data_IF_228047347409
#
_entry.id   IF_228047347409
#
_cell.length_a   1.000
_cell.length_b   1.000
_cell.length_c   1.000
_cell.angle_alpha   90.00
_cell.angle_beta   90.00
_cell.angle_gamma   90.00
#
_symmetry.space_group_name_H-M   'P 1'
#
loop_
_entity.id
_entity.type
_entity.pdbx_description
1 polymer ?
#
# COMPACT_ATOMS: atom_id res chain seq x y z
N UNK A 1 -8.58 61.72 62.61
CA UNK A 1 -9.99 61.10 61.65
C UNK A 1 -8.87 60.62 61.30
N UNK A 2 -9.15 59.02 60.29
CA UNK A 2 -8.28 58.04 59.80
C UNK A 2 -8.80 58.65 57.75
N UNK A 3 -7.91 58.88 57.48
CA UNK A 3 -7.71 58.84 55.73
C UNK A 3 -6.35 58.51 55.56
N UNK A 4 -5.58 57.65 55.45
CA UNK A 4 -5.52 57.32 53.85
C UNK A 4 -4.09 57.88 53.39
N UNK A 5 -3.45 57.01 52.84
CA UNK A 5 -2.13 57.52 51.56
C UNK A 5 -1.16 55.92 51.47
N UNK A 6 -1.40 56.46 49.70
CA UNK A 6 -0.23 55.33 49.21
C UNK A 6 -1.54 54.25 48.49
N UNK A 7 -1.04 53.75 47.35
CA UNK A 7 0.00 53.56 46.41
C UNK A 7 -0.35 53.70 44.81
N UNK A 8 0.16 55.27 44.56
CA UNK A 8 0.09 55.27 43.15
C UNK A 8 1.61 54.52 42.56
N UNK A 9 1.77 53.58 42.12
CA UNK A 9 2.71 52.42 41.88
C UNK A 9 2.11 51.75 40.45
N UNK A 10 0.94 50.93 40.61
CA UNK A 10 0.36 49.73 40.21
C UNK A 10 0.55 49.93 38.39
N UNK A 11 0.40 51.38 37.27
CA UNK A 11 0.41 51.22 36.29
C UNK A 11 1.76 50.89 35.45
N UNK A 12 2.52 51.61 35.86
CA UNK A 12 3.92 50.76 35.75
C UNK A 12 4.22 49.80 35.25
N UNK A 13 4.45 48.96 36.12
CA UNK A 13 4.63 47.54 35.64
C UNK A 13 4.31 46.81 34.48
N UNK A 14 2.44 47.09 34.78
CA UNK A 14 2.19 46.35 33.45
C UNK A 14 2.56 46.31 32.29
N UNK A 15 2.54 47.99 32.19
CA UNK A 15 3.86 48.02 30.65
C UNK A 15 4.93 47.02 30.45
N UNK A 16 5.40 47.39 31.32
CA UNK A 16 6.91 46.73 31.17
C UNK A 16 6.96 44.66 31.28
N UNK A 17 6.01 44.47 31.39
CA UNK A 17 5.72 43.30 31.73
C UNK A 17 5.16 42.53 29.97
N UNK A 18 4.08 43.50 29.66
CA UNK A 18 3.65 43.62 28.63
C UNK A 18 4.41 43.61 26.90
N UNK A 19 5.51 44.61 27.21
CA UNK A 19 7.00 44.56 26.28
C UNK A 19 7.22 43.79 26.32
N UNK A 20 8.14 42.79 27.39
CA UNK A 20 8.82 41.79 27.64
C UNK A 20 8.09 40.36 26.94
N UNK A 21 6.78 40.29 27.63
CA UNK A 21 6.13 39.17 27.10
C UNK A 21 5.95 39.24 25.30
N UNK A 22 5.24 40.38 24.89
CA UNK A 22 5.78 40.35 23.12
C UNK A 22 7.02 40.07 22.47
N UNK A 23 8.30 40.41 22.88
CA UNK A 23 9.16 40.70 22.47
C UNK A 23 9.79 38.53 23.02
N UNK A 24 9.72 38.52 23.86
CA UNK A 24 9.68 36.35 24.04
C UNK A 24 9.05 35.98 22.98
N UNK A 25 7.60 36.75 22.88
CA UNK A 25 7.20 35.62 21.35
C UNK A 25 7.59 36.14 20.11
N UNK A 26 7.63 37.48 19.83
CA UNK A 26 8.15 37.78 18.23
C UNK A 26 10.07 36.73 18.00
N UNK A 27 10.46 36.61 19.52
CA UNK A 27 11.69 36.33 19.36
C UNK A 27 11.41 34.58 19.28
N UNK A 28 10.56 34.06 19.73
CA UNK A 28 10.31 32.58 19.44
C UNK A 28 9.49 32.34 18.17
N UNK A 29 8.76 33.12 17.79
CA UNK A 29 8.20 33.12 16.05
C UNK A 29 9.27 33.62 15.26
N UNK A 30 10.18 34.76 15.25
CA UNK A 30 11.49 34.25 14.17
C UNK A 30 12.35 33.46 14.53
N UNK A 31 12.63 32.96 15.39
CA UNK A 31 13.83 31.58 15.93
C UNK A 31 12.62 30.57 15.04
N UNK A 32 11.41 29.84 15.02
CA UNK A 32 10.61 28.99 14.36
C UNK A 32 10.47 29.31 13.12
N UNK A 33 10.40 30.85 12.38
CA UNK A 33 10.29 31.19 11.20
C UNK A 33 12.45 30.54 10.58
N UNK A 34 13.46 31.42 11.10
CA UNK A 34 14.46 30.79 10.74
C UNK A 34 14.81 29.62 10.49
N UNK A 35 14.42 28.94 11.65
CA UNK A 35 14.70 27.01 11.93
C UNK A 35 13.65 26.37 10.70
N UNK A 36 12.71 26.74 10.68
CA UNK A 36 11.57 26.76 9.21
C UNK A 36 12.62 26.86 7.62
N UNK A 37 13.21 28.38 7.81
CA UNK A 37 13.30 28.80 6.22
C UNK A 37 15.07 28.03 6.26
N UNK A 38 16.00 27.59 7.59
CA UNK A 38 16.97 26.90 6.55
C UNK A 38 16.11 25.60 6.74
N UNK A 39 15.69 24.85 7.44
CA UNK A 39 14.82 23.40 6.65
C UNK A 39 14.28 23.53 5.07
N UNK A 40 13.69 24.48 4.65
CA UNK A 40 13.51 24.38 3.73
C UNK A 40 14.43 24.62 2.36
N UNK A 41 15.10 25.57 2.92
CA UNK A 41 16.86 25.69 2.29
C UNK A 41 18.16 24.57 1.85
N UNK A 42 18.31 23.86 3.08
CA UNK A 42 18.88 23.01 2.95
C UNK A 42 18.06 21.52 2.22
N UNK A 43 16.98 21.37 2.18
CA UNK A 43 15.56 20.65 1.33
C UNK A 43 16.24 21.03 -0.24
N UNK A 44 16.17 22.24 -0.64
CA UNK A 44 16.42 22.29 -2.06
C UNK A 44 17.55 22.31 -2.40
N UNK A 45 18.84 22.44 -1.80
CA UNK A 45 20.16 22.35 -1.87
C UNK A 45 20.36 21.09 -2.15
N UNK A 46 19.72 20.13 -1.49
CA UNK A 46 20.51 18.70 -1.48
C UNK A 46 19.90 17.68 -2.51
N UNK A 47 18.55 18.49 -3.21
CA UNK A 47 18.12 18.28 -4.54
C UNK A 47 18.89 18.26 -5.78
N UNK A 48 19.63 19.33 -5.80
CA UNK A 48 20.37 19.50 -6.72
C UNK A 48 21.60 18.69 -6.73
N UNK A 49 22.18 17.82 -6.50
CA UNK A 49 23.55 17.92 -6.57
C UNK A 49 23.48 15.92 -6.54
N UNK A 50 22.45 14.94 -6.34
CA UNK A 50 22.45 13.63 -6.35
C UNK A 50 22.38 13.56 -7.84
N UNK A 51 23.30 13.28 -8.77
CA UNK A 51 23.18 12.72 -10.62
C UNK A 51 23.82 11.44 -10.26
N UNK A 52 24.01 10.25 -9.21
CA UNK A 52 24.93 9.79 -8.45
C UNK A 52 24.64 7.86 -9.24
N UNK A 53 25.26 7.00 -9.09
CA UNK A 53 25.24 5.84 -10.02
C UNK A 53 23.89 4.85 -9.69
N UNK A 54 23.09 4.22 -10.54
CA UNK A 54 22.10 3.10 -9.90
C UNK A 54 22.71 2.01 -10.15
N UNK A 55 22.46 1.04 -8.87
CA UNK A 55 22.14 -0.41 -9.02
C UNK A 55 21.03 -1.07 -8.49
N UNK A 56 20.68 -2.13 -9.60
CA UNK A 56 19.04 -2.48 -9.20
C UNK A 56 19.61 -4.28 -8.97
N UNK A 57 19.20 -4.68 -7.94
CA UNK A 57 19.58 -6.13 -7.17
C UNK A 57 18.49 -6.65 -7.89
N UNK A 58 18.41 -7.79 -8.19
CA UNK A 58 17.55 -8.90 -8.49
C UNK A 58 18.37 -10.31 -8.68
N UNK A 59 18.15 -11.46 -7.76
CA UNK A 59 18.86 -12.34 -7.57
C UNK A 59 19.38 -13.37 -9.34
N UNK A 60 20.15 -14.21 -8.77
CA UNK A 60 20.75 -15.09 -9.92
C UNK A 60 21.48 -14.30 -11.51
N UNK A 61 23.28 -14.87 -11.42
CA UNK A 61 23.66 -14.86 -12.33
C UNK A 61 23.36 -15.09 -13.69
N UNK A 62 24.18 -14.42 -14.51
CA UNK A 62 24.67 -14.30 -15.66
C UNK A 62 25.07 -12.98 -16.18
N UNK A 63 26.13 -13.29 -17.11
CA UNK A 63 27.21 -12.05 -17.48
C UNK A 63 27.05 -10.47 -18.54
N UNK A 64 27.88 -9.51 -18.31
CA UNK A 64 27.75 -8.74 -19.00
C UNK A 64 28.31 -8.96 -20.32
N UNK A 65 27.68 -8.63 -21.27
CA UNK A 65 28.17 -7.66 -22.68
C UNK A 65 27.43 -6.81 -23.44
N UNK A 66 27.47 -5.95 -24.57
CA UNK A 66 28.98 -5.19 -25.03
C UNK A 66 28.12 -3.83 -25.24
N UNK A 67 29.51 -2.78 -24.67
CA UNK A 67 29.12 -1.36 -25.08
C UNK A 67 28.43 -1.13 -27.07
N UNK A 68 27.41 -0.86 -27.23
CA UNK A 68 27.10 -0.36 -28.56
C UNK A 68 27.21 1.40 -28.32
N UNK A 69 28.03 1.90 -29.56
CA UNK A 69 28.22 2.94 -30.07
C UNK A 69 27.19 3.36 -31.36
N UNK A 70 25.96 4.44 -30.83
CA UNK A 70 25.50 5.02 -32.27
C UNK A 70 26.32 5.81 -33.50
N UNK A 71 25.95 4.96 -34.10
CA UNK A 71 26.37 5.73 -35.47
C UNK A 71 25.21 6.07 -36.19
N UNK A 72 25.42 7.46 -36.85
CA UNK A 72 24.24 7.97 -37.62
C UNK A 72 23.84 6.86 -39.22
N UNK A 73 23.02 7.10 -39.22
CA UNK A 73 22.65 6.48 -40.74
C UNK A 73 21.99 7.53 -41.38
N UNK A 74 22.77 7.92 -42.58
CA UNK A 74 22.71 8.72 -43.66
C UNK A 74 21.05 8.49 -44.58
N UNK A 75 20.64 9.09 -44.45
CA UNK A 75 18.73 9.15 -45.48
C UNK A 75 19.10 9.83 -47.01
N UNK A 76 18.73 9.01 -47.87
CA UNK A 76 17.99 9.47 -49.28
C UNK A 76 17.35 9.69 -50.19
N UNK A 77 16.91 10.42 -50.81
CA UNK A 77 15.15 10.42 -50.68
C UNK A 77 15.66 10.08 -52.87
N UNK A 78 14.41 8.71 -53.44
CA UNK A 78 14.76 8.96 -54.48
C UNK A 78 13.55 9.62 -55.58
N UNK A 79 14.33 10.47 -56.14
CA UNK A 79 13.28 10.92 -57.24
C UNK A 79 12.30 10.21 -58.34
N UNK A 80 10.92 10.41 -57.96
CA UNK A 80 10.17 9.89 -59.37
C UNK A 80 9.49 11.00 -60.31
N UNK A 81 10.27 11.18 -61.76
CA UNK A 81 8.98 11.69 -62.55
C UNK A 81 8.32 10.64 -63.20
N UNK A 82 6.93 11.17 -63.63
CA UNK A 82 6.08 10.88 -64.56
C UNK A 82 5.41 11.94 -65.45
N UNK A 83 5.72 11.67 -66.88
CA UNK A 83 5.48 12.79 -67.76
C UNK A 83 3.95 13.22 -67.80
N UNK A 84 3.42 14.14 -68.06
CA UNK A 84 2.18 14.56 -68.19
C UNK A 84 2.03 15.11 -70.14
N UNK A 85 1.02 14.24 -70.22
CA UNK A 85 0.34 14.47 -71.97
C UNK A 85 -0.86 14.78 -71.13
N UNK A 86 -1.40 15.99 -72.42
CA UNK A 86 -2.56 16.78 -72.64
C UNK A 86 -3.84 16.57 -73.98
N UNK A 87 -4.82 17.23 -74.03
CA UNK A 87 -5.47 17.33 -74.78
C UNK A 87 -6.16 16.23 -75.22
N UNK A 88 -7.54 16.25 -76.28
CA UNK A 88 -8.40 17.36 -75.89
C UNK A 88 -9.76 16.83 -77.14
N UNK A 89 -11.01 17.03 -76.49
CA UNK A 89 -12.38 17.25 -77.74
C UNK A 89 -12.93 15.81 -77.70
N UNK A 90 -14.75 15.84 -77.37
CA UNK A 90 -15.19 16.85 -77.47
C UNK A 90 -16.81 16.22 -77.94
N UNK A 91 -18.26 16.79 -77.58
CA UNK A 91 -19.10 16.85 -77.66
C UNK A 91 -20.01 15.20 -77.48
N UNK A 92 -21.37 15.35 -76.95
CA UNK A 92 -22.70 15.52 -76.62
C UNK A 92 -23.37 14.80 -76.07
N UNK A 93 -24.60 14.66 -75.83
CA UNK A 93 -25.82 16.15 -75.54
C UNK A 93 -26.83 15.84 -74.04
N UNK A 94 -27.93 16.51 -74.44
CA UNK A 94 -28.81 16.47 -73.32
C UNK A 94 -29.58 15.09 -73.13
N UNK A 95 -30.05 14.54 -72.34
CA UNK A 95 -31.72 14.70 -71.54
C UNK A 95 -31.78 14.11 -70.03
N UNK A 96 -32.98 14.44 -69.27
CA UNK A 96 -33.72 13.57 -68.86
C UNK A 96 -35.07 13.65 -68.57
N UNK A 97 -35.73 12.46 -68.39
CA UNK A 97 -36.50 12.53 -66.54
C UNK A 97 -37.02 11.12 -66.06
N UNK A 98 -36.76 11.51 -64.93
CA UNK A 98 -38.14 10.61 -64.02
C UNK A 98 -38.46 9.37 -63.64
N UNK A 99 -37.93 8.94 -62.75
CA UNK A 99 -38.86 7.92 -61.71
C UNK A 99 -38.73 6.72 -61.80
N UNK A 100 -39.24 5.75 -60.49
CA UNK A 100 -39.70 4.41 -60.84
C UNK A 100 -39.01 3.51 -59.05
N UNK A 101 -39.81 2.48 -58.91
CA UNK A 101 -39.26 1.70 -57.91
C UNK A 101 -39.02 0.31 -58.14
N UNK A 102 -38.42 -0.92 -57.83
CA UNK A 102 -38.24 -2.56 -57.97
C UNK A 102 -36.89 -2.54 -58.41
N UNK A 103 -36.19 -3.67 -57.69
CA UNK A 103 -35.70 -4.82 -58.12
C UNK A 103 -35.97 -6.13 -59.22
N UNK A 104 -35.06 -6.93 -59.34
CA UNK A 104 -33.73 -7.89 -59.06
C UNK A 104 -32.44 -7.77 -59.87
N UNK A 105 -31.52 -8.95 -59.08
CA UNK A 105 -30.72 -10.00 -60.13
C UNK A 105 -29.75 -9.55 -61.06
N UNK A 106 -28.68 -9.74 -61.17
CA UNK A 106 -27.78 -11.16 -60.64
C UNK A 106 -26.45 -10.85 -60.71
N UNK A 107 -25.28 -11.36 -60.69
CA UNK A 107 -24.57 -12.72 -59.18
C UNK A 107 -23.04 -12.17 -59.24
N UNK A 108 -23.11 -12.67 -57.84
CA UNK A 108 -21.49 -12.54 -57.14
C UNK A 108 -20.41 -12.96 -57.93
N UNK A 109 -19.25 -12.26 -58.18
CA UNK A 109 -17.92 -12.43 -58.07
C UNK A 109 -17.11 -12.36 -57.10
N UNK A 110 -17.48 -12.12 -56.02
CA UNK A 110 -16.31 -12.63 -54.10
C UNK A 110 -15.42 -13.01 -54.92
N UNK A 111 -14.18 -11.69 -55.77
CA UNK A 111 -12.61 -12.33 -55.36
C UNK A 111 -12.45 -12.13 -53.66
N UNK A 112 -11.92 -13.58 -53.64
CA UNK A 112 -11.36 -14.00 -51.69
C UNK A 112 -10.05 -13.03 -51.54
N UNK A 113 -10.31 -11.80 -51.35
CA UNK A 113 -9.61 -10.67 -50.19
C UNK A 113 -8.80 -11.78 -49.48
N UNK A 114 -7.56 -12.21 -49.39
CA UNK A 114 -6.83 -12.65 -48.55
C UNK A 114 -6.49 -11.45 -47.35
N UNK A 115 -7.53 -11.54 -46.54
CA UNK A 115 -6.76 -11.05 -45.48
C UNK A 115 -5.83 -11.82 -44.40
N UNK A 116 -4.59 -11.68 -44.49
CA UNK A 116 -3.52 -11.96 -44.13
C UNK A 116 -3.48 -11.30 -42.51
N UNK A 117 -3.43 -11.69 -41.85
CA UNK A 117 -3.30 -11.67 -40.32
C UNK A 117 -1.93 -10.71 -40.11
N UNK A 118 -2.51 -9.39 -39.70
CA UNK A 118 -0.77 -8.28 -39.88
C UNK A 118 -0.17 -7.83 -40.93
N UNK A 119 -1.28 -7.91 -42.05
CA UNK A 119 -0.79 -7.20 -43.41
C UNK A 119 -1.68 -5.80 -43.23
N UNK A 120 -0.31 -4.62 -42.62
CA UNK A 120 -1.35 -3.46 -42.08
C UNK A 120 -1.10 -3.11 -43.87
N UNK A 121 -1.82 -1.83 -43.89
CA UNK A 121 -1.84 -1.44 -45.58
C UNK A 121 -0.40 -0.35 -45.68
N UNK A 122 0.14 -0.27 -47.28
CA UNK A 122 1.06 0.47 -47.41
C UNK A 122 1.25 1.36 -47.15
N UNK A 123 2.05 2.39 -45.96
CA UNK A 123 1.78 3.72 -45.87
C UNK A 123 0.84 3.90 -44.46
N UNK A 124 0.36 2.56 -43.84
CA UNK A 124 -0.34 3.51 -42.38
C UNK A 124 0.95 3.04 -41.60
N UNK A 125 1.01 4.23 -40.56
CA UNK A 125 1.68 4.20 -39.50
C UNK A 125 0.86 3.44 -38.62
N UNK A 126 1.32 1.83 -38.15
CA UNK A 126 1.35 1.76 -36.56
C UNK A 126 1.74 2.41 -35.38
N UNK A 127 0.53 2.71 -34.79
CA UNK A 127 1.13 3.79 -33.40
C UNK A 127 1.63 2.30 -31.88
N UNK A 128 1.26 1.23 -32.90
CA UNK A 128 1.89 0.20 -31.59
C UNK A 128 3.58 -0.26 -31.60
N UNK A 129 4.36 0.40 -33.34
CA UNK A 129 5.54 0.05 -33.18
C UNK A 129 5.98 1.42 -32.55
N UNK A 130 5.39 2.65 -32.45
CA UNK A 130 6.10 3.21 -32.20
C UNK A 130 5.65 4.03 -30.45
N UNK A 131 4.54 2.79 -29.88
CA UNK A 131 4.61 2.97 -28.49
C UNK A 131 5.55 2.31 -27.88
N UNK A 132 6.83 3.43 -27.08
CA UNK A 132 7.90 3.05 -26.27
C UNK A 132 7.17 2.19 -24.90
N UNK A 133 7.35 0.77 -25.16
CA UNK A 133 7.12 -0.01 -23.98
C UNK A 133 8.46 0.34 -23.19
N UNK A 134 8.38 0.51 -21.59
CA UNK A 134 9.39 0.38 -20.71
C UNK A 134 9.72 -1.01 -21.00
N UNK A 135 11.10 -1.20 -21.26
CA UNK A 135 12.09 -2.78 -21.19
C UNK A 135 12.11 -3.18 -19.58
N UNK A 136 11.50 -2.33 -18.80
CA UNK A 136 11.12 -2.91 -17.15
C UNK A 136 9.62 -3.13 -17.08
N UNK A 137 8.98 -3.84 -18.39
CA UNK A 137 7.48 -4.06 -18.72
C UNK A 137 6.85 -5.68 -18.23
N UNK A 138 8.13 -6.41 -18.81
CA UNK A 138 8.20 -7.79 -19.15
C UNK A 138 8.04 -8.93 -17.79
N UNK A 139 6.67 -8.62 -16.99
CA UNK A 139 6.86 -8.91 -15.83
C UNK A 139 5.55 -10.49 -15.53
N UNK A 140 5.64 -11.01 -15.03
CA UNK A 140 4.58 -12.02 -14.63
C UNK A 140 3.80 -11.40 -13.65
N UNK A 141 2.81 -11.24 -13.78
CA UNK A 141 1.76 -10.22 -12.96
C UNK A 141 0.89 -11.44 -12.30
N UNK A 142 0.65 -11.77 -11.07
CA UNK A 142 0.11 -12.29 -10.47
C UNK A 142 -1.48 -11.99 -10.39
N UNK A 143 -2.30 -13.72 -10.26
CA UNK A 143 -3.65 -13.40 -10.35
C UNK A 143 -4.38 -12.16 -9.37
N UNK A 144 -3.99 -11.74 -8.40
CA UNK A 144 -4.41 -11.23 -7.29
C UNK A 144 -3.71 -10.03 -7.08
N UNK A 145 -3.14 -9.57 -8.72
CA UNK A 145 -2.05 -8.45 -8.15
C UNK A 145 -2.92 -7.12 -8.09
N UNK A 146 -2.68 -6.00 -6.87
CA UNK A 146 -2.88 -4.93 -6.44
C UNK A 146 -2.19 -3.27 -7.41
N UNK A 147 -1.32 -4.07 -7.55
CA UNK A 147 -0.04 -3.00 -8.16
C UNK A 147 1.13 -3.13 -7.59
N UNK A 148 2.18 -2.76 -7.87
CA UNK A 148 3.77 -2.36 -7.29
C UNK A 148 4.07 -1.32 -7.29
N UNK A 149 5.03 -1.28 -6.17
CA UNK A 149 5.60 0.23 -5.73
C UNK A 149 7.09 0.07 -6.12
N UNK A 150 7.83 1.15 -6.69
CA UNK A 150 8.77 1.37 -6.50
C UNK A 150 9.55 2.30 -5.64
N UNK A 151 10.27 2.62 -4.83
CA UNK A 151 11.11 3.47 -3.43
C UNK A 151 12.54 3.53 -3.96
N UNK A 152 13.45 4.15 -3.32
CA UNK A 152 14.83 3.99 -3.10
C UNK A 152 14.64 4.44 -1.53
N UNK A 153 16.01 3.66 -0.97
CA UNK A 153 16.33 3.53 0.20
C UNK A 153 17.66 4.49 0.02
N UNK A 154 18.19 4.90 1.12
CA UNK A 154 20.27 5.96 1.20
C UNK A 154 19.59 6.26 2.53
N UNK A 155 21.00 6.34 3.15
CA UNK A 155 21.25 6.31 4.79
C UNK A 155 22.42 7.39 4.86
N UNK A 156 22.11 8.29 5.53
CA UNK A 156 23.29 9.32 5.93
C UNK A 156 24.09 9.13 6.89
N UNK A 157 25.03 8.23 7.59
CA UNK A 157 25.24 7.69 8.59
C UNK A 157 25.24 9.16 9.60
N UNK A 158 26.32 9.68 9.33
CA UNK A 158 27.10 11.07 9.86
C UNK A 158 25.41 11.98 10.56
N UNK A 159 24.65 12.04 10.03
CA UNK A 159 23.54 12.97 10.28
C UNK A 159 22.30 12.05 10.78
N UNK A 160 22.09 10.65 11.10
CA UNK A 160 21.18 9.71 11.59
C UNK A 160 20.05 10.32 10.43
N UNK A 161 20.12 10.08 9.24
CA UNK A 161 19.31 10.30 8.20
C UNK A 161 18.91 9.01 7.55
N UNK A 162 17.56 8.48 7.46
CA UNK A 162 17.31 7.40 6.27
C UNK A 162 16.18 8.61 5.11
N UNK A 163 16.79 8.42 4.00
CA UNK A 163 15.93 9.28 3.01
C UNK A 163 15.65 8.08 2.28
N UNK A 164 13.95 8.50 1.97
CA UNK A 164 13.46 7.84 1.11
C UNK A 164 12.63 8.34 0.12
N UNK A 165 13.11 7.44 -0.94
CA UNK A 165 12.49 8.43 -2.43
C UNK A 165 11.49 7.48 -3.07
N UNK A 166 10.09 8.18 -3.16
CA UNK A 166 9.36 7.68 -3.45
C UNK A 166 8.96 7.67 -5.22
N UNK A 167 9.39 6.29 -6.29
CA UNK A 167 9.58 6.55 -7.45
C UNK A 167 8.40 6.70 -8.13
N UNK A 168 7.82 5.53 -8.53
CA UNK A 168 6.09 5.13 -9.50
C UNK A 168 5.63 4.41 -8.68
N UNK A 169 4.73 4.39 -9.13
CA UNK A 169 3.53 3.05 -8.65
C UNK A 169 3.40 2.21 -10.26
N UNK A 170 3.08 1.48 -10.73
CA UNK A 170 1.79 0.26 -11.94
C UNK A 170 1.17 -0.43 -11.32
N UNK A 171 0.14 -0.53 -12.32
CA UNK A 171 -1.03 -1.08 -12.34
C UNK A 171 -1.79 -1.47 -10.90
N UNK A 172 -1.91 -0.10 -10.45
CA UNK A 172 -3.40 -0.02 -9.08
C UNK A 172 -4.57 -0.32 -9.65
N UNK A 173 -5.37 -1.05 -9.23
CA UNK A 173 -7.05 -1.54 -9.54
C UNK A 173 -7.67 0.26 -10.07
N UNK A 174 -8.89 -0.27 -10.78
CA UNK A 174 -9.60 0.57 -10.99
C UNK A 174 -10.82 0.78 -9.87
N UNK A 175 -11.32 1.92 -9.99
CA UNK A 175 -12.52 2.07 -9.33
C UNK A 175 -13.73 1.51 -9.22
N UNK A 176 -14.02 0.58 -10.74
CA UNK A 176 -14.92 -0.15 -10.67
C UNK A 176 -14.67 -1.14 -11.58
N UNK A 177 -15.45 -2.11 -12.24
CA UNK A 177 -14.93 -3.27 -12.95
C UNK A 177 -16.01 -2.80 -14.19
N UNK A 178 -15.18 -2.90 -15.30
CA UNK A 178 -16.12 -2.47 -16.92
C UNK A 178 -15.68 -0.75 -16.91
N UNK A 179 -15.42 -0.29 -16.08
CA UNK A 179 -14.93 0.93 -17.00
C UNK A 179 -13.59 1.72 -16.52
N UNK A 180 -12.71 2.37 -17.44
CA UNK A 180 -11.67 2.92 -17.18
C UNK A 180 -11.83 4.04 -16.07
N UNK A 181 -12.34 3.54 -15.26
CA UNK A 181 -12.57 4.96 -13.98
C UNK A 181 -11.01 4.75 -13.02
N UNK A 182 -9.77 5.22 -13.81
CA UNK A 182 -8.54 5.38 -12.85
C UNK A 182 -8.60 6.16 -11.52
N UNK A 183 -7.90 6.07 -10.94
CA UNK A 183 -8.25 6.24 -9.09
C UNK A 183 -6.88 7.53 -9.33
N UNK A 184 -6.93 7.51 -8.36
CA UNK A 184 -6.43 9.38 -7.88
C UNK A 184 -5.43 9.14 -6.65
N UNK A 185 -4.46 8.24 -6.79
CA UNK A 185 -3.68 8.16 -5.82
C UNK A 185 -2.81 8.37 -5.04
N UNK A 186 -2.37 8.51 -3.41
CA UNK A 186 -1.74 9.26 -2.70
C UNK A 186 -0.99 7.79 -2.26
N UNK A 187 0.51 7.96 -1.52
CA UNK A 187 1.03 7.40 -0.42
C UNK A 187 1.65 7.84 0.32
N UNK A 188 1.09 7.22 1.90
CA UNK A 188 1.72 7.48 3.03
C UNK A 188 2.92 6.11 3.89
N UNK A 189 3.81 7.05 4.35
CA UNK A 189 5.22 6.26 4.58
C UNK A 189 5.52 6.37 5.75
N UNK A 190 5.42 5.23 6.63
CA UNK A 190 5.69 5.20 8.39
C UNK A 190 7.05 4.55 7.96
N UNK A 191 7.52 4.79 9.62
CA UNK A 191 8.58 4.05 9.91
C UNK A 191 8.16 3.66 11.07
N UNK A 192 8.16 1.94 11.30
CA UNK A 192 7.79 1.39 12.24
C UNK A 192 8.99 1.27 13.14
N UNK A 193 8.30 1.07 14.80
CA UNK A 193 6.87 0.72 14.82
C UNK A 193 5.95 1.91 15.56
N UNK A 194 7.02 3.38 14.70
CA UNK A 194 6.06 4.63 15.18
C UNK A 194 5.40 4.78 14.17
N UNK A 195 3.90 4.41 13.80
CA UNK A 195 2.74 4.36 13.55
C UNK A 195 2.25 5.62 13.25
N UNK A 196 2.62 6.53 14.55
CA UNK A 196 1.41 7.81 14.78
C UNK A 196 2.23 8.85 13.86
N UNK A 197 3.03 8.60 13.48
CA UNK A 197 4.47 9.53 12.35
C UNK A 197 4.14 8.96 11.12
N UNK A 198 3.96 9.64 10.11
CA UNK A 198 3.94 9.50 8.62
C UNK A 198 3.96 10.93 8.11
N UNK A 199 4.99 10.49 6.90
CA UNK A 199 4.84 11.32 5.65
C UNK A 199 4.24 10.90 4.48
N UNK A 200 3.60 12.03 3.71
CA UNK A 200 2.81 11.70 2.73
C UNK A 200 2.81 12.37 1.52
N UNK A 201 2.82 11.79 0.45
CA UNK A 201 2.66 12.25 -1.19
C UNK A 201 1.39 13.22 -1.50
N UNK A 202 1.64 14.00 -2.41
CA UNK A 202 0.79 14.71 -3.35
C UNK A 202 0.05 14.07 -3.69
N UNK A 203 -0.94 13.89 -3.88
CA UNK A 203 -2.12 12.98 -4.62
C UNK A 203 -1.49 13.47 -6.70
N UNK A 204 -1.66 12.32 -7.46
CA UNK A 204 -1.53 11.83 -8.74
C UNK A 204 -3.26 12.25 -9.39
N UNK A 205 -3.58 12.43 -9.89
CA UNK A 205 -5.19 12.78 -10.19
C UNK A 205 -5.08 11.69 -11.77
N UNK A 206 -6.27 10.88 -11.40
CA UNK A 206 -6.98 9.92 -13.02
C UNK A 206 -5.56 9.02 -13.09
N UNK A 207 -5.14 8.17 -12.30
CA UNK A 207 -3.83 7.38 -12.94
C UNK A 207 -3.58 6.58 -11.67
N UNK A 208 -3.45 5.16 -12.54
CA UNK A 208 -3.05 3.64 -11.85
C UNK A 208 -2.05 3.80 -12.08
N UNK A 209 -0.55 4.23 -12.91
CA UNK A 209 0.40 4.33 -12.79
C UNK A 209 1.43 5.53 -12.32
N UNK A 210 0.70 6.11 -10.92
CA UNK A 210 1.62 7.34 -10.84
C UNK A 210 3.11 7.58 -11.13
N UNK A 211 3.64 8.28 -10.94
CA UNK A 211 5.18 8.64 -10.96
C UNK A 211 4.91 9.74 -9.84
N UNK A 212 5.33 9.83 -8.55
CA UNK A 212 5.29 10.20 -7.50
C UNK A 212 6.68 11.45 -7.56
N UNK A 213 8.19 11.01 -7.65
CA UNK A 213 9.14 11.48 -7.35
C UNK A 213 9.60 12.03 -6.54
N UNK A 214 8.95 12.00 -4.96
CA UNK A 214 8.68 12.77 -4.06
C UNK A 214 10.02 12.29 -3.21
N UNK A 215 11.10 12.46 -2.38
CA UNK A 215 11.83 12.48 -1.32
C UNK A 215 11.40 13.13 0.00
N UNK A 216 11.55 11.90 0.92
CA UNK A 216 11.30 12.41 2.41
C UNK A 216 12.42 11.87 3.65
N UNK A 217 12.80 12.45 4.85
CA UNK A 217 13.38 12.17 5.67
C UNK A 217 13.05 11.79 7.26
N UNK A 218 13.23 10.82 7.06
CA UNK A 218 13.03 10.12 8.64
C UNK A 218 14.94 10.23 9.44
N UNK A 219 14.23 10.80 11.23
CA UNK A 219 15.75 11.22 11.52
C UNK A 219 15.46 9.43 12.43
N UNK A 220 17.05 8.69 12.23
CA UNK A 220 17.23 7.13 12.85
C UNK A 220 18.29 7.09 13.24
N UNK A 221 18.64 6.56 14.16
CA UNK A 221 19.74 5.95 14.52
C UNK A 221 20.05 4.83 13.97
N UNK A 222 21.75 5.04 13.66
CA UNK A 222 22.34 3.68 12.85
C UNK A 222 21.94 2.68 13.57
N UNK A 223 22.13 2.52 15.19
CA UNK A 223 21.94 1.47 16.45
C UNK A 223 20.60 0.52 16.05
N UNK A 224 19.59 1.23 15.39
CA UNK A 224 18.35 1.21 15.39
C UNK A 224 17.53 0.88 14.16
N UNK A 225 18.86 1.04 13.00
CA UNK A 225 18.11 1.01 11.70
C UNK A 225 17.67 -0.04 11.25
N UNK A 226 18.34 -1.20 11.06
CA UNK A 226 17.93 -2.33 11.20
C UNK A 226 16.69 -3.38 11.53
N UNK A 227 16.54 -3.02 12.91
CA UNK A 227 15.04 -3.08 13.30
C UNK A 227 13.53 -2.44 12.97
N UNK A 228 14.07 -1.45 12.28
CA UNK A 228 13.22 -0.67 11.75
C UNK A 228 12.52 -1.12 10.07
N UNK A 229 11.18 -1.65 9.91
CA UNK A 229 10.33 -1.30 8.55
C UNK A 229 9.81 0.07 8.35
N UNK A 230 9.77 0.30 6.72
CA UNK A 230 9.11 0.90 6.74
C UNK A 230 8.05 0.25 5.59
N UNK A 231 7.00 0.65 6.42
CA UNK A 231 5.46 0.35 5.68
C UNK A 231 4.78 1.49 5.17
N UNK A 232 4.80 1.20 3.49
CA UNK A 232 3.61 1.94 2.78
C UNK A 232 2.52 1.94 2.33
N UNK A 233 1.36 2.97 2.36
CA UNK A 233 0.52 2.84 2.74
C UNK A 233 -0.36 3.27 1.46
N UNK A 234 -0.73 2.88 -0.16
CA UNK A 234 -1.05 3.67 -1.15
C UNK A 234 -2.85 3.87 -0.97
N UNK A 235 -3.35 4.76 -1.45
CA UNK A 235 -4.88 5.11 -1.29
C UNK A 235 -4.95 5.85 -2.58
N UNK A 236 -6.41 5.34 -2.64
CA UNK A 236 -7.34 6.04 -3.54
C UNK A 236 -8.23 7.12 -2.82
N UNK A 237 -8.33 8.37 -3.59
CA UNK A 237 -9.40 9.44 -2.95
C UNK A 237 -10.78 9.70 -3.81
N UNK A 238 -11.37 9.02 -2.72
CA UNK A 238 -12.82 8.81 -3.83
C UNK A 238 -13.73 9.86 -4.21
N UNK A 239 -14.68 9.85 -4.73
CA UNK A 239 -15.47 11.17 -5.37
C UNK A 239 -15.52 12.16 -3.85
N UNK A 240 -15.93 11.14 -3.08
CA UNK A 240 -16.56 12.46 -1.99
C UNK A 240 -15.10 12.38 -1.17
N UNK A 241 -14.45 12.44 -1.04
CA UNK A 241 -12.39 13.23 -0.77
C UNK A 241 -12.38 11.89 0.56
N UNK A 242 -13.53 10.86 0.74
CA UNK A 242 -12.57 9.72 1.24
C UNK A 242 -11.07 8.89 1.36
N UNK A 243 -10.51 8.37 1.84
CA UNK A 243 -9.47 7.99 1.55
C UNK A 243 -9.58 6.59 1.65
N UNK A 244 -9.44 5.24 0.42
CA UNK A 244 -9.47 4.10 0.50
C UNK A 244 -8.34 3.01 0.66
N UNK A 245 -8.02 2.44 1.23
CA UNK A 245 -6.81 1.37 0.99
C UNK A 245 -7.05 0.70 -0.25
N UNK A 246 -5.55 1.08 -0.85
CA UNK A 246 -5.50 -0.09 -1.85
C UNK A 246 -4.57 -0.89 -1.80
N UNK A 247 -3.86 -0.79 -0.58
CA UNK A 247 -2.91 -1.55 -0.08
C UNK A 247 -1.72 -1.36 0.18
N UNK A 248 -0.28 -2.36 0.81
CA UNK A 248 0.87 -2.01 1.22
C UNK A 248 2.13 -2.76 0.59
N UNK A 249 3.13 -1.89 0.79
CA UNK A 249 4.49 -2.21 0.79
C UNK A 249 5.60 -2.33 1.93
N UNK A 250 5.93 -3.68 2.05
CA UNK A 250 6.51 -3.60 3.50
C UNK A 250 7.83 -4.10 3.18
N UNK A 251 8.89 -3.32 3.62
CA UNK A 251 10.71 -3.51 3.43
C UNK A 251 11.43 -3.73 5.18
N UNK A 252 12.23 -4.07 5.12
CA UNK A 252 12.71 -4.41 6.49
C UNK A 252 13.89 -3.56 6.16
N UNK A 253 14.34 -2.86 6.85
CA UNK A 253 15.77 -1.69 6.80
C UNK A 253 17.01 -2.65 7.50
N UNK A 254 17.28 -4.06 7.89
CA UNK A 254 17.62 -4.94 7.62
C UNK A 254 18.05 -5.65 6.42
N UNK A 255 17.23 -5.80 5.41
CA UNK A 255 17.64 -6.11 4.45
C UNK A 255 18.20 -4.90 3.56
N UNK A 256 18.85 -3.83 3.98
CA UNK A 256 19.27 -2.69 3.31
C UNK A 256 21.03 -2.70 3.90
N UNK A 257 21.95 -2.30 3.58
CA UNK A 257 23.32 -1.85 3.82
C UNK A 257 23.79 -0.86 3.92
N UNK A 258 23.22 -0.13 5.45
CA UNK A 258 23.46 1.04 5.49
C UNK A 258 24.72 1.50 6.20
N UNK A 259 26.02 0.42 5.62
CA UNK A 259 27.45 1.05 5.77
C UNK A 259 27.42 1.35 4.33
N UNK A 260 26.72 0.94 3.01
CA UNK A 260 27.29 1.63 1.92
C UNK A 260 26.31 2.83 1.87
N UNK A 261 27.22 3.81 1.54
CA UNK A 261 26.40 5.63 1.34
C UNK A 261 25.87 5.15 -0.07
N UNK A 262 25.23 3.97 -0.99
CA UNK A 262 24.64 4.00 -1.77
C UNK A 262 23.21 4.03 -1.49
N UNK A 263 22.68 4.37 -3.06
CA UNK A 263 21.14 4.94 -3.18
C UNK A 263 20.41 3.51 -3.73
N UNK A 264 20.09 2.40 -3.07
CA UNK A 264 19.56 1.02 -3.22
C UNK A 264 17.81 1.34 -3.43
N UNK A 265 17.81 1.04 -5.34
CA UNK A 265 16.36 0.74 -5.85
C UNK A 265 15.53 -0.48 -5.37
N UNK A 266 14.37 -0.51 -4.76
CA UNK A 266 13.66 -1.34 -4.46
C UNK A 266 12.03 -1.17 -4.71
N UNK A 267 11.67 -2.54 -5.69
CA UNK A 267 10.65 -2.67 -5.93
C UNK A 267 9.67 -3.62 -4.95
N UNK A 268 8.63 -3.51 -4.55
CA UNK A 268 7.99 -4.66 -3.71
C UNK A 268 6.09 -4.23 -4.20
N UNK A 269 5.94 -5.78 -4.50
CA UNK A 269 4.39 -5.74 -4.54
C UNK A 269 3.13 -5.01 -3.54
N UNK A 270 2.30 -4.40 -4.03
CA UNK A 270 1.09 -4.49 -3.07
C UNK A 270 0.79 -5.31 -2.57
N UNK A 271 0.31 -5.84 -0.99
CA UNK A 271 -0.37 -6.55 -0.28
C UNK A 271 -1.68 -6.15 -0.05
N UNK A 272 -2.99 -6.17 -0.48
CA UNK A 272 -3.99 -5.97 0.39
C UNK A 272 -3.56 -5.55 2.27
N UNK A 273 -4.15 -4.55 2.43
CA UNK A 273 -3.88 -4.96 4.06
C UNK A 273 -4.83 -6.11 4.45
N UNK A 274 -4.74 -7.10 5.28
CA UNK A 274 -5.56 -7.82 5.79
C UNK A 274 -6.00 -7.01 7.24
N UNK A 275 -6.50 -5.54 7.04
CA UNK A 275 -7.67 -4.99 7.71
C UNK A 275 -8.61 -5.97 8.10
N UNK A 276 -8.90 -5.93 9.76
CA UNK A 276 -9.96 -6.42 10.15
C UNK A 276 -11.23 -5.49 9.03
N UNK A 277 -11.53 -6.73 8.16
CA UNK A 277 -13.01 -5.96 7.36
C UNK A 277 -14.28 -6.66 7.56
N UNK A 278 -14.23 -6.51 9.17
CA UNK A 278 -15.75 -6.32 9.61
C UNK A 278 -16.73 -6.27 8.69
N UNK A 279 -17.80 -7.13 8.57
CA UNK A 279 -18.50 -7.93 9.94
C UNK A 279 -18.66 -9.43 9.18
N UNK A 280 -18.51 -9.76 7.77
CA UNK A 280 -18.92 -10.73 6.98
C UNK A 280 -19.01 -12.36 7.06
N UNK A 281 -17.79 -12.40 8.47
CA UNK A 281 -16.83 -13.86 8.94
C UNK A 281 -17.73 -14.14 10.17
N UNK A 282 -18.63 -13.26 10.75
CA UNK A 282 -19.24 -13.45 12.29
C UNK A 282 -17.77 -12.95 13.25
N UNK A 283 -18.31 -13.25 14.31
CA UNK A 283 -17.75 -12.91 15.96
C UNK A 283 -17.61 -14.22 16.34
N UNK A 284 -16.73 -13.89 17.34
CA UNK A 284 -16.02 -14.74 18.33
C UNK A 284 -15.88 -14.23 19.73
N UNK A 285 -16.68 -14.58 20.99
CA UNK A 285 -16.39 -14.54 21.98
C UNK A 285 -15.50 -15.17 23.05
N UNK A 286 -14.58 -14.28 23.37
CA UNK A 286 -13.13 -15.32 23.66
C UNK A 286 -12.78 -14.14 25.24
N UNK A 287 -11.96 -15.59 26.01
CA UNK A 287 -11.71 -14.36 27.32
C UNK A 287 -10.23 -15.15 27.40
N UNK A 288 -9.74 -14.13 28.16
CA UNK A 288 -8.35 -14.19 28.57
C UNK A 288 -8.06 -13.84 29.87
N UNK A 289 -6.86 -14.52 30.63
CA UNK A 289 -6.84 -14.64 31.87
C UNK A 289 -5.30 -14.84 32.17
N UNK A 290 -4.62 -13.99 32.67
CA UNK A 290 -2.87 -13.92 32.82
C UNK A 290 -2.84 -14.34 34.58
N UNK A 291 -1.98 -15.15 35.08
CA UNK A 291 -1.27 -15.64 36.05
C UNK A 291 -0.09 -15.48 36.26
N UNK A 292 0.84 -14.24 36.56
CA UNK A 292 1.86 -14.52 36.30
C UNK A 292 2.73 -15.31 37.82
N UNK A 293 2.13 -15.40 38.49
CA UNK A 293 2.49 -16.45 39.73
C UNK A 293 2.65 -17.87 39.59
N UNK A 294 2.11 -18.24 38.29
CA UNK A 294 2.06 -19.47 37.84
C UNK A 294 2.69 -19.57 35.97
N UNK A 295 2.97 -18.47 35.64
CA UNK A 295 3.49 -18.24 34.10
C UNK A 295 2.09 -18.73 33.48
N UNK A 296 0.94 -18.77 33.88
CA UNK A 296 0.03 -19.67 32.78
C UNK A 296 -1.03 -18.21 32.10
N UNK A 297 -1.17 -18.85 30.78
CA UNK A 297 -1.88 -18.04 30.09
C UNK A 297 -3.64 -18.32 30.07
N UNK A 298 -4.42 -18.40 30.06
CA UNK A 298 -6.10 -19.14 30.01
C UNK A 298 -6.69 -18.58 28.72
N UNK A 299 -7.18 -19.16 27.65
CA UNK A 299 -7.56 -18.76 26.78
C UNK A 299 -9.12 -18.88 26.74
N UNK A 300 -10.34 -19.04 26.99
CA UNK A 300 -11.66 -19.02 26.84
C UNK A 300 -12.24 -19.29 25.73
N UNK A 301 -12.90 -19.94 24.97
CA UNK A 301 -13.62 -19.83 23.63
C UNK A 301 -14.87 -20.40 23.93
N UNK A 302 -15.85 -19.12 24.24
CA UNK A 302 -17.04 -19.66 24.67
C UNK A 302 -18.27 -19.84 23.28
N UNK A 303 -17.98 -18.45 22.44
CA UNK A 303 -19.58 -18.92 21.34
C UNK A 303 -18.90 -17.98 20.34
N UNK A 304 -19.31 -18.74 19.18
CA UNK A 304 -19.28 -18.02 17.97
C UNK A 304 -20.84 -17.19 17.17
N UNK A 305 -20.93 -16.57 16.83
CA UNK A 305 -22.11 -15.89 16.39
C UNK A 305 -22.05 -15.11 14.81
N UNK A 306 -23.15 -16.07 14.29
CA UNK A 306 -23.20 -15.24 12.61
C UNK A 306 -22.02 -16.34 11.75
N UNK A 307 -21.36 -16.86 11.92
CA UNK A 307 -20.22 -17.44 10.78
C UNK A 307 -21.14 -17.69 9.59
N UNK A 308 -20.93 -17.12 8.70
CA UNK A 308 -21.30 -17.09 7.32
C UNK A 308 -20.53 -18.05 6.52
N UNK A 309 -21.14 -19.23 6.85
CA UNK A 309 -21.32 -20.11 5.71
C UNK A 309 -21.84 -21.01 4.69
N UNK A 310 -21.20 -21.08 3.79
CA UNK A 310 -22.24 -21.17 2.56
C UNK A 310 -23.34 -22.59 2.32
N UNK A 311 -22.81 -23.24 3.51
CA UNK A 311 -24.07 -24.36 3.37
C UNK A 311 -23.97 -24.20 5.39
N UNK A 312 -24.46 -25.02 5.77
CA UNK A 312 -24.55 -25.06 7.71
C UNK A 312 -23.66 -26.05 8.02
N UNK A 313 -22.22 -25.84 8.24
CA UNK A 313 -21.16 -26.95 8.06
C UNK A 313 -20.78 -27.44 9.70
N UNK A 314 -20.44 -28.74 10.40
CA UNK A 314 -19.72 -28.68 11.32
C UNK A 314 -18.32 -27.58 11.76
N UNK A 315 -18.12 -26.92 13.03
CA UNK A 315 -17.21 -25.96 12.93
C UNK A 315 -16.41 -26.34 14.29
N UNK A 316 -15.40 -25.97 14.73
CA UNK A 316 -14.39 -25.77 15.59
C UNK A 316 -13.44 -24.56 15.57
N UNK A 317 -12.92 -24.40 16.76
CA UNK A 317 -11.77 -23.35 16.88
C UNK A 317 -10.18 -23.87 17.46
N UNK A 318 -8.94 -23.57 16.90
CA UNK A 318 -8.01 -24.04 17.00
C UNK A 318 -7.20 -22.97 17.51
N UNK A 319 -6.73 -23.65 18.57
CA UNK A 319 -6.41 -21.78 19.26
C UNK A 319 -4.19 -22.30 19.50
N UNK A 320 -3.76 -21.49 18.79
CA UNK A 320 -1.66 -21.73 18.98
C UNK A 320 -1.56 -20.39 19.44
N UNK A 321 -0.76 -20.79 20.46
CA UNK A 321 0.40 -19.83 21.45
C UNK A 321 1.48 -19.55 20.16
N UNK A 322 2.25 -18.67 19.68
CA UNK A 322 3.16 -18.22 19.64
C UNK A 322 4.20 -17.23 20.17
N UNK A 323 5.09 -17.45 20.55
CA UNK A 323 6.11 -16.68 20.81
C UNK A 323 7.69 -16.36 20.06
N UNK A 324 7.79 -14.95 19.64
CA UNK A 324 8.91 -14.71 18.44
C UNK A 324 8.49 -15.31 17.12
N UNK A 325 7.43 -15.43 16.76
CA UNK A 325 6.59 -15.96 15.69
C UNK A 325 7.08 -17.63 15.11
N UNK A 326 7.10 -18.17 16.50
CA UNK A 326 7.20 -19.48 16.20
C UNK A 326 5.81 -20.07 17.26
N UNK A 327 5.39 -21.45 16.30
CA UNK A 327 4.37 -22.00 16.98
C UNK A 327 4.75 -22.66 18.81
N UNK A 328 4.41 -22.00 19.94
CA UNK A 328 4.73 -23.01 21.08
C UNK A 328 3.64 -24.28 21.49
N UNK A 329 2.89 -24.27 21.19
CA UNK A 329 1.63 -25.07 21.70
C UNK A 329 0.32 -24.62 20.81
N UNK A 330 0.01 -25.76 20.02
CA UNK A 330 -1.90 -25.65 19.31
C UNK A 330 -2.94 -26.41 20.33
N UNK A 331 -3.98 -26.03 20.64
CA UNK A 331 -4.66 -26.77 21.42
C UNK A 331 -6.22 -26.67 20.03
N UNK A 332 -7.40 -28.02 20.38
CA UNK A 332 -8.43 -27.16 19.67
C UNK A 332 -10.01 -27.71 20.36
N UNK A 333 -10.76 -26.89 20.23
CA UNK A 333 -12.08 -27.26 20.65
C UNK A 333 -12.68 -28.60 20.29
N UNK A 334 -13.75 -29.18 20.83
CA UNK A 334 -14.59 -30.34 20.26
C UNK A 334 -14.97 -29.71 19.10
N UNK A 335 -15.79 -30.29 18.41
CA UNK A 335 -16.63 -30.21 17.06
C UNK A 335 -18.35 -30.12 17.32
N UNK A 336 -18.46 -28.72 16.87
CA UNK A 336 -19.93 -28.50 17.01
C UNK A 336 -20.60 -28.74 15.71
N UNK A 337 -21.50 -29.27 15.63
CA UNK A 337 -22.41 -29.51 14.28
C UNK A 337 -23.23 -28.68 13.86
N UNK A 338 -23.51 -28.05 12.41
CA UNK A 338 -24.47 -27.34 11.52
C UNK A 338 -24.60 -26.66 12.56
N UNK A 339 -23.94 -25.37 12.89
CA UNK A 339 -24.80 -24.07 13.28
C UNK A 339 -23.99 -22.86 12.79
N UNK A 340 -24.01 -21.78 12.68
CA UNK A 340 -23.62 -20.90 12.28
C UNK A 340 -23.49 -19.83 14.02
N UNK A 341 -23.69 -20.67 14.78
CA UNK A 341 -23.74 -19.57 16.14
C UNK A 341 -23.10 -20.74 17.06
N UNK A 342 -21.97 -21.55 16.88
CA UNK A 342 -21.50 -22.58 17.69
C UNK A 342 -21.27 -22.21 19.52
N UNK A 343 -21.58 -22.89 20.10
CA UNK A 343 -21.47 -22.81 21.51
C UNK A 343 -20.07 -23.90 21.48
N UNK A 344 -19.41 -23.44 21.87
CA UNK A 344 -18.36 -24.03 22.57
C UNK A 344 -17.51 -24.24 24.08
N UNK A 345 -18.04 -23.49 25.06
CA UNK A 345 -17.60 -22.94 26.16
C UNK A 345 -16.63 -23.47 26.91
N UNK A 346 -15.13 -23.64 26.20
CA UNK A 346 -14.23 -24.10 26.64
C UNK A 346 -12.83 -23.29 26.87
N UNK A 347 -12.12 -24.00 27.78
CA UNK A 347 -11.08 -23.55 28.40
C UNK A 347 -9.73 -23.85 28.50
N UNK A 348 -8.52 -23.09 27.74
CA UNK A 348 -7.39 -23.48 27.62
C UNK A 348 -6.16 -22.54 28.21
N UNK A 349 -5.53 -23.67 29.34
CA UNK A 349 -4.30 -23.27 30.06
C UNK A 349 -3.29 -23.35 28.94
N UNK A 350 -2.01 -22.50 28.75
CA UNK A 350 -0.71 -22.84 28.34
C UNK A 350 -0.03 -22.07 29.13
N UNK A 351 1.42 -22.54 29.25
CA UNK A 351 2.33 -21.89 29.52
C UNK A 351 3.04 -21.12 29.19
N UNK A 352 3.01 -19.68 29.77
CA UNK A 352 3.82 -18.65 29.00
C UNK A 352 4.41 -17.99 29.87
N UNK A 353 5.48 -17.78 30.05
CA UNK A 353 6.77 -17.44 30.79
C UNK A 353 6.68 -15.34 31.02
N UNK A 354 6.52 -15.04 32.04
CA UNK A 354 6.57 -13.35 31.86
C UNK A 354 7.21 -12.82 30.82
N UNK A 355 8.64 -13.02 31.11
CA UNK A 355 9.55 -12.56 30.13
C UNK A 355 9.38 -12.78 28.39
N UNK A 356 8.11 -13.56 28.10
CA UNK A 356 8.08 -13.63 26.98
C UNK A 356 6.47 -12.71 26.45
N UNK A 357 5.88 -12.21 27.40
CA UNK A 357 4.54 -12.28 27.25
C UNK A 357 4.29 -10.50 25.75
N UNK A 358 5.59 -9.96 25.95
CA UNK A 358 5.37 -8.57 24.61
C UNK A 358 5.73 -9.23 23.41
N UNK A 359 6.54 -10.95 23.50
CA UNK A 359 7.16 -11.71 22.02
C UNK A 359 5.55 -12.44 21.59
N UNK A 360 4.71 -12.59 22.50
CA UNK A 360 3.47 -13.52 22.44
C UNK A 360 2.20 -13.33 21.68
N UNK A 361 1.81 -14.01 21.02
CA UNK A 361 0.11 -13.51 20.07
C UNK A 361 -0.29 -15.14 20.61
N UNK A 362 -1.82 -15.20 20.33
CA UNK A 362 -2.32 -16.32 19.98
C UNK A 362 -3.37 -15.71 18.77
N UNK A 363 -3.03 -16.82 18.20
CA UNK A 363 -3.78 -17.02 16.76
C UNK A 363 -4.53 -18.03 17.02
N UNK A 364 -5.76 -17.62 16.93
CA UNK A 364 -7.64 -17.78 16.95
C UNK A 364 -7.96 -18.14 15.72
N UNK A 365 -7.76 -19.68 15.00
CA UNK A 365 -8.62 -20.46 13.80
C UNK A 365 -9.95 -20.80 14.18
N UNK A 366 -11.07 -20.23 13.69
CA UNK A 366 -12.00 -20.96 13.03
C UNK A 366 -11.84 -21.68 11.72
N UNK A 367 -12.12 -23.01 12.23
CA UNK A 367 -12.51 -24.12 11.31
C UNK A 367 -13.50 -24.83 10.92
N UNK A 368 -13.98 -24.78 9.30
CA UNK A 368 -15.09 -25.75 8.61
C UNK A 368 -14.52 -26.92 8.70
N UNK A 369 -15.32 -27.89 9.37
CA UNK A 369 -14.85 -29.32 9.26
C UNK A 369 -16.03 -30.11 8.28
N UNK A 370 -16.09 -31.37 7.30
CA UNK A 370 -16.67 -31.14 6.54
C UNK A 370 -16.48 -33.35 6.57
N UNK A 371 -16.97 -34.36 7.07
CA UNK A 371 -16.64 -35.25 6.57
C UNK A 371 -16.22 -35.80 4.96
N UNK A 372 -15.31 -36.73 4.99
CA UNK A 372 -14.99 -36.62 3.47
C UNK A 372 -14.03 -35.77 2.70
N UNK A 373 -13.52 -34.66 3.35
CA UNK A 373 -13.10 -33.51 2.97
C UNK A 373 -12.13 -33.24 4.24
N UNK A 374 -10.82 -32.19 2.94
CA UNK A 374 -10.10 -31.41 4.11
C UNK A 374 -11.00 -29.99 5.03
N UNK A 375 -10.60 -30.28 6.09
CA UNK A 375 -10.61 -29.11 6.82
C UNK A 375 -10.45 -27.40 6.43
N UNK A 376 -11.45 -26.62 6.28
CA UNK A 376 -10.87 -25.15 5.63
C UNK A 376 -11.04 -24.18 6.60
N UNK A 377 -9.94 -23.54 6.15
CA UNK A 377 -10.45 -22.26 7.50
C UNK A 377 -11.27 -21.37 7.13
N UNK A 378 -12.36 -20.92 7.90
CA UNK A 378 -13.01 -20.06 8.05
C UNK A 378 -12.61 -18.74 8.04
N UNK A 379 -12.43 -18.60 9.21
CA UNK A 379 -12.14 -16.99 9.60
C UNK A 379 -11.09 -17.36 11.05
N UNK A 380 -10.07 -16.16 11.05
CA UNK A 380 -9.15 -15.79 12.04
C UNK A 380 -9.08 -14.82 13.32
N UNK A 381 -8.94 -14.49 14.30
CA UNK A 381 -8.20 -13.32 15.22
C UNK A 381 -7.01 -13.39 15.76
N UNK A 382 -6.05 -12.61 16.10
CA UNK A 382 -5.07 -12.62 16.47
C UNK A 382 -4.72 -11.78 17.63
N UNK A 383 -4.32 -12.58 19.22
CA UNK A 383 -4.49 -11.90 20.33
C UNK A 383 -3.04 -11.93 20.48
N UNK A 384 -2.66 -10.87 21.45
CA UNK A 384 -1.49 -10.54 21.37
C UNK A 384 -0.98 -8.78 21.84
N UNK A 385 0.66 -9.06 22.38
CA UNK A 385 1.52 -7.49 22.10
C UNK A 385 1.14 -6.68 20.79
N UNK A 386 1.42 -5.45 21.27
CA UNK A 386 1.37 -4.18 20.22
C UNK A 386 2.28 -4.47 18.55
N UNK A 387 3.19 -5.56 18.71
CA UNK A 387 4.19 -6.16 17.59
C UNK A 387 3.27 -7.44 16.21
N UNK A 388 1.90 -7.47 17.44
CA UNK A 388 1.36 -8.78 16.72
C UNK A 388 -0.36 -8.47 16.71
N UNK A 389 -1.21 -7.46 17.68
CA UNK A 389 -2.38 -7.48 17.74
C UNK A 389 -2.42 -5.66 17.16
N UNK A 390 -3.44 -5.21 17.09
CA UNK A 390 -3.59 -3.82 17.34
C UNK A 390 -4.97 -3.64 17.75
N UNK A 391 -5.83 -2.51 17.58
CA UNK A 391 -7.24 -2.28 17.99
C UNK A 391 -7.76 -3.11 19.04
N UNK A 392 -8.98 -3.47 19.42
CA UNK A 392 -9.99 -4.45 20.19
C UNK A 392 -8.83 -5.42 20.62
N UNK A 393 -8.04 -5.83 19.64
CA UNK A 393 -7.42 -7.57 19.73
C UNK A 393 -6.04 -7.15 20.68
N UNK A 394 -5.37 -5.83 20.75
CA UNK A 394 -4.34 -5.09 21.56
C UNK A 394 -5.40 -4.63 22.95
N UNK A 395 -6.16 -4.07 22.63
CA UNK A 395 -7.09 -4.19 23.90
C UNK A 395 -7.21 -5.05 24.94
N UNK A 396 -7.53 -5.72 24.54
CA UNK A 396 -8.14 -7.26 25.35
C UNK A 396 -7.23 -7.57 25.72
N UNK A 397 -5.72 -7.52 25.05
CA UNK A 397 -4.40 -8.38 25.89
C UNK A 397 -3.80 -7.49 26.72
N UNK A 398 -3.87 -5.98 26.33
CA UNK A 398 -3.77 -5.20 27.42
C UNK A 398 -4.08 -5.42 28.68
N UNK A 399 -5.33 -5.54 28.84
CA UNK A 399 -6.78 -5.34 29.66
C UNK A 399 -6.39 -6.98 30.78
N UNK A 400 -5.87 -7.87 30.04
CA UNK A 400 -5.42 -9.10 30.34
C UNK A 400 -4.62 -8.87 31.05
N UNK A 401 -3.31 -8.43 30.81
CA UNK A 401 -1.93 -7.89 31.57
C UNK A 401 -1.85 -6.86 32.88
N UNK A 402 -3.09 -6.10 32.59
CA UNK A 402 -2.99 -4.87 33.88
C UNK A 402 -4.17 -6.30 34.96
N UNK A 403 -5.07 -6.76 34.64
CA UNK A 403 -6.39 -7.43 35.19
C UNK A 403 -5.80 -8.75 35.48
N UNK A 404 -4.75 -8.74 36.36
CA UNK A 404 -3.87 -10.02 36.76
C UNK A 404 -4.84 -10.94 37.29
N UNK A 405 -4.97 -12.82 36.85
CA UNK A 405 -6.00 -13.76 37.42
C UNK A 405 -7.48 -13.42 37.20
N UNK A 406 -7.72 -12.35 37.24
CA UNK A 406 -9.65 -12.12 35.98
C UNK A 406 -9.12 -12.39 34.91
N UNK A 407 -10.52 -12.49 34.73
CA UNK A 407 -11.07 -13.03 33.63
C UNK A 407 -11.74 -11.51 32.64
N UNK A 408 -10.53 -11.31 31.19
CA UNK A 408 -11.64 -10.63 30.40
C UNK A 408 -12.12 -11.04 29.54
N UNK A 409 -13.05 -10.40 29.00
CA UNK A 409 -14.02 -11.08 28.08
C UNK A 409 -14.55 -10.44 26.68
N UNK A 410 -14.16 -10.57 25.63
CA UNK A 410 -14.60 -9.36 24.21
C UNK A 410 -15.26 -10.57 23.36
N UNK A 411 -15.80 -9.93 22.56
CA UNK A 411 -16.33 -10.23 21.15
C UNK A 411 -14.95 -9.86 20.13
N UNK A 412 -14.70 -10.43 19.24
CA UNK A 412 -13.70 -10.21 18.13
C UNK A 412 -14.32 -10.42 16.33
N UNK A 413 -14.12 -10.01 15.85
CA UNK A 413 -14.50 -10.06 14.55
C UNK A 413 -14.04 -10.95 13.45
N UNK A 414 -14.36 -12.12 12.94
CA UNK A 414 -13.20 -12.75 11.98
C UNK A 414 -12.94 -12.81 11.19
N UNK A 415 -11.41 -12.73 10.78
CA UNK A 415 -10.85 -12.25 9.52
C UNK A 415 -10.71 -13.21 8.20
#
# INVERSE_FOLDING_TARGET
>A
MKKVLLPLVIPIAGAVCGTLLGAVIAFVVWRRCVTRRRKNSTYEKIVSDHKARIQVENGHHVPMSSSVSMRQIPFTVPNQSVDVRRLARGSSEEYQPSGGLSEPTSPCVKRPSVEIPGAYALGSIDPSLYKIVDEDDTYEIPVDHIGRLWFAVEYERETEKLLVTLIKAKNLPTRQYGNNSSCDPFVRIYLMPDERRYLQSKFKKKTNNPKFEESYVFQVSHRTLQDRVLKFTVYDVDRHKRHNVIGHALYQLKDFDGESNERLVVWRDLEKEVTESATDKGELFVSLSYNNSLERLTVGIYEGKGFNTDSPCDSYVKICLLVQNKVLKSKKTEVVKKTDNPNFSESFTFKLPVSNLDSASINITAMQHQSGYKDKVFGRVILGSFMFARGRELDHWNEMVANQREQTTQWHSLV
#
